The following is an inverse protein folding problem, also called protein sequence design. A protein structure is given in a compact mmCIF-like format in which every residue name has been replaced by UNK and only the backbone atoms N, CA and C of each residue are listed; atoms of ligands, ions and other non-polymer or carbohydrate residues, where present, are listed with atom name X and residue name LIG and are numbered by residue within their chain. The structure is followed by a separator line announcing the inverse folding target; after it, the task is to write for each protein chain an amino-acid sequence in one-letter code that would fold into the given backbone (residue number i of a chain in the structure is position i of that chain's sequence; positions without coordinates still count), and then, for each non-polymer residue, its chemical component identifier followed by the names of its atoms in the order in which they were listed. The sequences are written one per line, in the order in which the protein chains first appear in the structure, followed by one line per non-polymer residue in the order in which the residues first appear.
data_IF_721271032527
#
_entry.id   IF_721271032527
#
_cell.length_a   1.000
_cell.length_b   1.000
_cell.length_c   1.000
_cell.angle_alpha   90.00
_cell.angle_beta   90.00
_cell.angle_gamma   90.00
#
_symmetry.space_group_name_H-M   'P 1'
#
loop_
_entity.id
_entity.type
_entity.pdbx_description
1 polymer ?
#
# COMPACT_ATOMS: atom_id res chain seq x y z
N UNK A 1 1.34 14.55 -14.52
CA UNK A 1 0.44 14.79 -13.18
C UNK A 1 0.67 15.22 -11.95
N UNK A 2 -0.05 16.18 -10.83
CA UNK A 2 0.67 16.40 -9.99
C UNK A 2 -0.47 15.60 -9.21
N UNK A 3 0.16 15.01 -7.89
CA UNK A 3 -0.23 13.77 -6.98
C UNK A 3 -1.59 13.30 -6.80
N UNK A 4 -2.19 14.25 -7.45
CA UNK A 4 -3.91 13.91 -7.00
C UNK A 4 -4.66 14.43 -8.45
N UNK A 5 -4.05 14.78 -9.25
CA UNK A 5 -4.67 15.43 -10.90
C UNK A 5 -4.61 14.90 -11.98
N UNK A 6 -5.83 14.19 -12.87
CA UNK A 6 -5.38 14.14 -13.77
C UNK A 6 -5.81 14.65 -15.12
N UNK A 7 -4.63 15.48 -15.55
CA UNK A 7 -4.91 16.32 -16.55
C UNK A 7 -5.26 15.15 -17.94
N UNK A 8 -5.77 16.03 -18.64
CA UNK A 8 -6.60 15.58 -19.90
C UNK A 8 -6.16 16.90 -20.92
N UNK A 9 -5.75 16.43 -22.04
CA UNK A 9 -5.15 17.51 -23.33
C UNK A 9 -6.02 17.19 -24.41
N UNK A 10 -7.02 18.06 -24.86
CA UNK A 10 -7.81 18.22 -26.28
C UNK A 10 -6.90 18.76 -27.43
N UNK A 11 -7.34 18.18 -28.52
CA UNK A 11 -6.94 18.95 -29.44
C UNK A 11 -7.47 20.14 -30.59
N UNK A 12 -6.30 20.82 -30.59
CA UNK A 12 -6.39 22.36 -31.15
C UNK A 12 -7.50 22.46 -32.12
N UNK A 13 -7.92 21.69 -32.69
CA UNK A 13 -9.26 21.89 -33.83
C UNK A 13 -10.35 20.95 -33.12
N UNK A 14 -10.71 20.71 -32.03
CA UNK A 14 -11.94 20.29 -31.42
C UNK A 14 -12.76 21.33 -30.96
N UNK A 15 -14.39 21.52 -31.07
CA UNK A 15 -14.80 22.20 -30.72
C UNK A 15 -15.90 21.57 -29.59
N UNK A 16 -15.00 22.12 -27.96
CA UNK A 16 -14.93 20.61 -26.86
C UNK A 16 -15.01 22.69 -25.60
N UNK A 17 -16.39 22.51 -25.63
CA UNK A 17 -17.04 23.31 -24.24
C UNK A 17 -16.43 22.54 -23.00
N UNK A 18 -17.33 21.05 -22.64
CA UNK A 18 -17.31 20.29 -21.62
C UNK A 18 -16.25 18.86 -21.77
N UNK A 19 -15.56 18.35 -21.03
CA UNK A 19 -15.12 17.11 -20.51
C UNK A 19 -16.13 16.47 -19.69
N UNK A 20 -16.67 15.17 -19.13
CA UNK A 20 -17.45 14.50 -18.53
C UNK A 20 -16.82 13.48 -18.32
N UNK A 21 -16.19 13.14 -16.96
CA UNK A 21 -15.89 11.87 -16.43
C UNK A 21 -16.76 11.20 -16.21
N UNK A 22 -16.89 9.71 -16.65
CA UNK A 22 -17.89 8.92 -16.38
C UNK A 22 -17.23 7.63 -15.60
N UNK A 23 -17.81 7.12 -14.42
CA UNK A 23 -17.10 5.94 -13.36
C UNK A 23 -17.44 4.55 -14.36
N UNK A 24 -16.78 3.68 -13.86
CA UNK A 24 -16.86 2.27 -14.02
C UNK A 24 -18.19 1.95 -13.21
N UNK A 25 -18.92 2.78 -13.02
CA UNK A 25 -20.17 2.07 -13.02
C UNK A 25 -21.09 2.63 -13.64
N UNK A 26 -21.35 3.17 -14.63
CA UNK A 26 -21.97 3.98 -15.64
C UNK A 26 -22.36 5.67 -14.78
N UNK A 27 -21.66 6.20 -13.76
CA UNK A 27 -22.35 7.44 -13.11
C UNK A 27 -21.42 8.69 -13.20
N UNK A 28 -21.97 9.69 -13.32
CA UNK A 28 -21.01 10.96 -13.30
C UNK A 28 -19.86 11.18 -12.38
N UNK A 29 -18.88 10.68 -12.52
CA UNK A 29 -17.69 10.97 -11.61
C UNK A 29 -17.64 12.79 -11.56
N UNK A 30 -16.99 13.49 -12.17
CA UNK A 30 -17.00 14.82 -12.45
C UNK A 30 -17.25 15.60 -14.06
N UNK A 31 -17.13 16.81 -14.19
CA UNK A 31 -17.67 17.29 -15.24
C UNK A 31 -16.60 18.90 -15.07
N UNK A 32 -15.77 18.82 -15.81
CA UNK A 32 -14.45 19.91 -15.75
C UNK A 32 -15.24 20.97 -17.35
N UNK A 33 -15.65 22.39 -17.37
CA UNK A 33 -15.38 23.52 -18.63
C UNK A 33 -13.83 23.83 -19.15
N UNK A 34 -14.02 23.51 -20.48
CA UNK A 34 -12.38 23.79 -21.38
C UNK A 34 -12.99 25.43 -21.26
N UNK A 35 -11.93 26.38 -20.87
CA UNK A 35 -11.64 27.23 -20.87
C UNK A 35 -11.45 27.94 -22.34
N UNK A 36 -12.35 28.97 -22.65
CA UNK A 36 -12.26 29.91 -24.18
C UNK A 36 -10.47 29.71 -24.76
N UNK A 37 -9.78 28.71 -25.46
CA UNK A 37 -8.63 29.14 -26.32
C UNK A 37 -7.63 27.76 -25.07
N UNK A 38 -8.04 27.74 -24.30
CA UNK A 38 -7.04 26.28 -23.64
C UNK A 38 -7.38 24.99 -24.03
N UNK A 39 -6.33 24.34 -24.20
CA UNK A 39 -6.62 22.75 -24.98
C UNK A 39 -6.17 21.73 -23.31
N UNK A 40 -6.18 22.26 -22.19
CA UNK A 40 -5.70 21.27 -20.44
C UNK A 40 -6.86 21.53 -20.40
N UNK A 41 -7.21 20.67 -19.16
CA UNK A 41 -8.21 20.92 -18.10
C UNK A 41 -7.71 19.80 -17.58
N UNK A 42 -8.37 19.15 -15.73
CA UNK A 42 -7.68 18.42 -14.96
C UNK A 42 -9.06 17.92 -14.24
N UNK A 43 -9.24 16.85 -13.59
CA UNK A 43 -9.89 16.65 -13.01
C UNK A 43 -9.47 15.98 -11.42
N UNK A 44 -9.57 16.43 -10.33
CA UNK A 44 -9.26 15.77 -9.09
C UNK A 44 -9.51 13.96 -8.93
N UNK A 45 -8.76 13.54 -9.17
CA UNK A 45 -8.69 12.20 -8.73
C UNK A 45 -8.81 11.44 -7.57
N UNK A 46 -7.88 12.52 -6.34
CA UNK A 46 -7.86 12.12 -4.86
C UNK A 46 -8.25 13.03 -4.33
N UNK A 47 -9.49 13.69 -3.78
CA UNK A 47 -9.42 15.29 -2.81
C UNK A 47 -8.84 14.36 -1.46
N UNK A 48 -8.79 15.87 -0.49
CA UNK A 48 -8.11 16.08 0.73
C UNK A 48 -8.55 15.10 1.46
N UNK A 49 -9.89 14.69 1.29
CA UNK A 49 -10.32 12.96 2.45
C UNK A 49 -11.25 12.03 1.84
N UNK A 50 -11.27 10.76 2.03
CA UNK A 50 -12.20 10.14 2.81
C UNK A 50 -13.12 9.30 1.55
N UNK A 51 -13.46 10.08 0.60
CA UNK A 51 -14.11 9.08 -0.60
C UNK A 51 -13.16 8.60 -1.40
N UNK A 52 -13.76 6.88 -1.39
CA UNK A 52 -13.23 6.06 -2.75
C UNK A 52 -13.13 6.18 -4.07
N UNK A 53 -12.40 6.50 -4.52
CA UNK A 53 -12.19 6.65 -6.18
C UNK A 53 -12.37 5.08 -6.76
N UNK A 54 -13.86 5.03 -7.19
CA UNK A 54 -13.43 3.42 -7.70
C UNK A 54 -12.20 3.59 -8.96
N UNK A 55 -11.88 1.88 -9.01
CA UNK A 55 -10.27 1.74 -9.87
C UNK A 55 -11.80 1.47 -11.22
N UNK A 56 -11.09 1.32 -12.43
CA UNK A 56 -11.29 0.53 -13.59
C UNK A 56 -11.28 1.26 -14.82
N UNK A 57 -12.31 1.13 -15.66
CA UNK A 57 -12.21 1.34 -17.02
C UNK A 57 -13.61 2.62 -16.89
N UNK A 58 -12.35 4.15 -17.09
CA UNK A 58 -13.49 5.44 -16.97
C UNK A 58 -13.94 6.09 -18.64
N UNK A 59 -15.11 5.79 -18.55
CA UNK A 59 -15.06 7.07 -20.31
C UNK A 59 -14.85 8.80 -19.85
N UNK A 60 -13.98 8.98 -20.82
CA UNK A 60 -13.56 10.75 -20.78
C UNK A 60 -14.77 10.71 -22.13
N UNK A 61 -15.80 12.01 -22.00
CA UNK A 61 -16.54 12.29 -22.99
C UNK A 61 -16.64 13.93 -23.16
N UNK A 62 -16.39 14.05 -24.56
CA UNK A 62 -16.05 15.35 -24.89
C UNK A 62 -17.17 16.21 -25.13
N UNK A 63 -17.68 17.33 -24.89
CA UNK A 63 -19.07 17.89 -25.58
C UNK A 63 -18.83 19.29 -26.18
N UNK A 64 -19.69 19.09 -26.72
CA UNK A 64 -20.45 21.01 -27.59
C UNK A 64 -20.95 21.47 -27.16
N UNK A 65 -21.73 21.75 -25.84
CA UNK A 65 -22.85 22.01 -24.99
C UNK A 65 -23.33 20.67 -25.03
N UNK A 66 -24.34 20.38 -25.09
CA UNK A 66 -25.24 19.32 -24.55
C UNK A 66 -24.92 17.80 -26.17
N UNK A 67 -24.04 18.32 -27.15
CA UNK A 67 -23.66 17.11 -28.42
C UNK A 67 -22.38 16.36 -27.63
N UNK A 68 -22.68 15.17 -28.23
CA UNK A 68 -20.79 14.44 -27.85
C UNK A 68 -20.38 14.38 -28.95
N UNK A 69 -18.85 14.79 -28.84
CA UNK A 69 -18.31 15.08 -30.47
C UNK A 69 -16.75 14.06 -30.10
N UNK A 70 -16.87 13.51 -29.00
CA UNK A 70 -15.90 12.42 -29.15
C UNK A 70 -16.04 11.77 -27.58
N UNK A 71 -15.42 10.25 -27.58
CA UNK A 71 -15.05 9.88 -26.44
C UNK A 71 -13.18 8.80 -26.30
N UNK A 72 -13.62 8.26 -24.94
CA UNK A 72 -11.93 7.65 -25.10
C UNK A 72 -12.17 7.17 -23.69
N UNK A 73 -11.62 6.28 -23.57
CA UNK A 73 -11.68 5.24 -22.08
C UNK A 73 -9.82 5.37 -21.50
N UNK A 74 -9.71 5.38 -20.66
CA UNK A 74 -9.03 5.33 -19.67
C UNK A 74 -9.14 4.55 -18.00
N UNK A 75 -8.10 3.72 -18.10
CA UNK A 75 -8.32 2.92 -17.00
C UNK A 75 -7.91 3.24 -15.50
N UNK A 76 -8.22 3.62 -14.35
CA UNK A 76 -7.50 4.32 -13.32
C UNK A 76 -7.08 3.06 -12.19
N UNK A 77 -6.04 2.76 -11.86
CA UNK A 77 -5.91 2.22 -11.17
C UNK A 77 -5.23 2.03 -10.00
N UNK A 78 -5.08 1.85 -8.44
CA UNK A 78 -4.08 1.92 -7.33
C UNK A 78 -3.75 0.59 -7.37
N UNK A 79 -2.82 0.23 -7.91
CA UNK A 79 -2.08 -0.94 -7.65
C UNK A 79 -0.93 -1.38 -6.60
N UNK A 80 -1.31 -1.85 -5.43
CA UNK A 80 -0.75 -1.54 -4.33
C UNK A 80 -0.02 -2.68 -3.98
N UNK A 81 1.03 -2.88 -3.75
CA UNK A 81 2.13 -3.83 -3.15
C UNK A 81 3.09 -3.97 -2.12
N UNK A 82 3.44 -4.66 -1.05
CA UNK A 82 4.01 -4.89 0.13
C UNK A 82 5.38 -5.59 -0.63
N UNK A 83 6.34 -4.79 -1.16
CA UNK A 83 7.51 -5.46 -1.63
C UNK A 83 8.28 -6.38 -0.85
N UNK A 84 8.48 -5.78 0.55
CA UNK A 84 8.89 -5.79 1.45
C UNK A 84 9.10 -5.50 3.14
N UNK A 85 8.91 -6.42 4.11
CA UNK A 85 8.91 -6.06 5.53
C UNK A 85 10.53 -6.14 6.03
N UNK A 86 10.84 -5.09 6.63
CA UNK A 86 12.44 -4.48 7.42
C UNK A 86 12.10 -4.92 8.84
N UNK A 87 13.04 -5.75 9.23
CA UNK A 87 12.96 -5.82 11.16
C UNK A 87 14.40 -4.82 11.34
N UNK A 88 13.74 -3.59 11.78
CA UNK A 88 15.12 -2.33 12.74
C UNK A 88 16.46 -3.58 13.31
N UNK A 89 16.33 -4.34 14.01
CA UNK A 89 17.42 -5.28 14.37
C UNK A 89 18.66 -5.83 13.19
N UNK A 90 17.92 -6.24 11.83
CA UNK A 90 18.66 -6.80 11.17
C UNK A 90 18.53 -5.72 10.06
N UNK A 91 18.33 -4.43 9.94
CA UNK A 91 18.29 -3.11 9.23
C UNK A 91 19.01 -2.20 9.86
N UNK A 92 19.46 -1.74 10.74
CA UNK A 92 19.73 -1.12 11.40
C UNK A 92 20.34 0.92 11.19
N UNK A 93 20.84 0.66 9.70
CA UNK A 93 21.14 2.00 9.14
C UNK A 93 19.88 2.39 8.68
N UNK A 94 18.80 2.16 8.13
CA UNK A 94 17.49 2.97 8.20
C UNK A 94 17.08 4.08 9.07
N UNK A 95 16.29 4.60 8.97
CA UNK A 95 15.59 5.57 9.51
C UNK A 95 15.15 6.05 10.88
N UNK A 96 15.58 5.36 11.40
CA UNK A 96 14.84 4.79 12.65
C UNK A 96 14.76 5.67 13.71
N UNK A 97 13.95 5.93 14.58
CA UNK A 97 13.90 6.76 15.98
C UNK A 97 15.02 5.99 17.26
N UNK A 98 15.92 6.31 16.81
CA UNK A 98 17.31 5.70 17.75
C UNK A 98 17.19 6.35 19.19
N UNK A 99 16.57 7.57 19.31
CA UNK A 99 16.48 7.82 20.92
C UNK A 99 15.45 6.97 21.75
N UNK A 100 14.74 6.22 21.32
CA UNK A 100 14.11 5.25 21.97
C UNK A 100 14.88 3.88 22.38
N UNK A 101 15.32 3.49 23.19
CA UNK A 101 16.31 2.34 23.77
C UNK A 101 15.45 0.83 23.07
N UNK A 102 14.57 0.91 22.14
CA UNK A 102 13.90 -0.37 21.88
C UNK A 102 13.77 -0.26 20.38
N UNK A 103 14.17 0.62 19.88
CA UNK A 103 13.95 0.85 18.17
C UNK A 103 14.27 -0.42 17.37
N UNK A 104 15.19 -0.95 17.79
CA UNK A 104 15.95 -2.62 17.27
C UNK A 104 14.12 -3.43 16.99
N UNK A 105 13.32 -3.31 17.94
CA UNK A 105 12.13 -4.20 17.70
C UNK A 105 10.86 -3.55 17.18
N UNK A 106 11.14 -2.17 16.24
CA UNK A 106 10.32 -1.68 15.28
C UNK A 106 10.23 -2.07 13.79
N UNK A 107 9.53 -2.60 12.88
CA UNK A 107 9.28 -2.83 11.96
C UNK A 107 9.13 -1.32 10.46
N UNK A 108 9.76 -1.75 9.31
CA UNK A 108 9.64 -0.80 8.22
C UNK A 108 8.53 -2.07 7.27
N UNK A 109 7.56 -1.67 6.83
CA UNK A 109 6.96 -1.64 5.31
C UNK A 109 7.52 -1.21 4.21
N UNK A 110 7.90 -1.43 3.24
CA UNK A 110 8.11 -1.02 1.91
C UNK A 110 6.95 -1.42 0.79
N UNK A 111 6.19 -0.33 0.40
CA UNK A 111 4.31 -0.24 -0.05
C UNK A 111 5.14 0.41 -1.95
N UNK A 112 4.76 -0.56 -2.46
CA UNK A 112 5.17 -0.14 -4.24
C UNK A 112 3.81 0.09 -4.52
N UNK A 113 3.09 1.40 -5.06
CA UNK A 113 2.15 1.39 -5.84
C UNK A 113 2.42 1.57 -7.64
N UNK A 114 2.40 0.24 -8.11
CA UNK A 114 2.07 -0.06 -9.23
C UNK A 114 0.95 0.44 -9.92
N UNK A 115 -0.06 1.33 -9.96
CA UNK A 115 -0.67 1.66 -10.84
C UNK A 115 -0.78 3.63 -11.04
N UNK A 116 -1.32 3.68 -11.90
CA UNK A 116 -1.36 5.17 -12.38
C UNK A 116 -2.13 6.12 -11.47
N UNK A 117 -2.89 5.93 -10.32
CA UNK A 117 -3.53 6.90 -9.56
C UNK A 117 -3.02 6.91 -7.99
N UNK A 118 -2.40 7.38 -7.45
CA UNK A 118 -2.26 7.27 -5.84
C UNK A 118 -3.41 6.34 -4.95
N UNK A 119 -3.02 6.07 -3.52
CA UNK A 119 -3.52 5.97 -2.25
C UNK A 119 -3.50 6.05 -1.41
N UNK A 120 -4.29 6.12 -0.48
CA UNK A 120 -3.91 6.34 0.96
C UNK A 120 -3.62 5.16 1.64
N UNK A 121 -2.69 4.83 2.19
CA UNK A 121 -2.21 3.83 3.34
C UNK A 121 -3.24 4.68 4.97
N UNK A 122 -4.04 3.86 5.30
CA UNK A 122 -4.99 4.25 7.04
C UNK A 122 -4.32 3.15 7.49
N UNK A 123 -4.36 2.29 7.80
CA UNK A 123 -3.80 1.14 8.79
C UNK A 123 -2.93 0.08 8.16
N UNK A 124 -2.00 -0.10 9.25
CA UNK A 124 -1.18 -1.59 9.20
C UNK A 124 -1.46 -2.89 10.19
N UNK A 125 -1.83 -3.81 9.60
CA UNK A 125 -2.06 -4.89 10.23
C UNK A 125 -1.15 -5.68 10.60
N UNK A 126 -0.78 -6.57 11.99
CA UNK A 126 0.37 -7.36 11.71
C UNK A 126 -0.39 -8.82 12.63
N UNK A 127 0.17 -9.85 12.02
CA UNK A 127 -1.23 -11.10 12.27
C UNK A 127 0.09 -11.80 12.48
N UNK A 128 -0.03 -12.62 13.44
CA UNK A 128 1.06 -13.30 13.81
C UNK A 128 2.31 -12.99 14.46
N UNK A 129 2.36 -11.86 14.32
CA UNK A 129 3.67 -10.91 14.53
C UNK A 129 4.11 -11.41 16.32
N UNK A 130 5.33 -11.23 17.09
CA UNK A 130 6.02 -11.82 18.03
C UNK A 130 5.40 -11.19 19.23
N UNK A 131 5.13 -9.51 19.10
CA UNK A 131 4.04 -9.16 19.83
C UNK A 131 2.92 -9.85 20.16
N UNK A 132 1.98 -10.06 19.36
CA UNK A 132 1.12 -10.63 19.89
C UNK A 132 0.53 -11.47 20.29
N UNK A 133 1.77 -12.56 20.91
CA UNK A 133 2.04 -13.38 22.00
C UNK A 133 2.05 -12.62 23.21
N UNK A 134 2.62 -11.74 23.17
CA UNK A 134 2.61 -11.01 24.55
C UNK A 134 1.40 -10.23 24.98
N UNK A 135 0.85 -9.46 23.71
CA UNK A 135 -0.75 -9.04 24.15
C UNK A 135 -1.80 -10.25 24.49
N UNK A 136 -1.51 -11.13 23.85
CA UNK A 136 -2.23 -12.42 23.56
C UNK A 136 -3.36 -12.00 23.05
N UNK A 137 -3.30 -11.65 21.62
CA UNK A 137 -4.34 -11.44 20.65
C UNK A 137 -3.39 -11.39 19.31
N UNK A 138 -4.49 -11.87 18.53
CA UNK A 138 -4.12 -12.41 17.17
C UNK A 138 -3.40 -11.49 15.72
N UNK A 139 -4.10 -10.12 15.87
CA UNK A 139 -3.64 -9.41 15.18
C UNK A 139 -3.68 -8.54 16.14
N UNK A 140 -2.25 -7.29 15.34
CA UNK A 140 -2.19 -5.88 15.84
C UNK A 140 -2.44 -4.92 14.86
N UNK A 141 -3.05 -4.05 14.97
CA UNK A 141 -3.20 -2.73 14.38
C UNK A 141 -2.58 -1.58 14.58
N UNK A 142 -2.12 -0.55 13.75
CA UNK A 142 -1.11 0.85 13.76
C UNK A 142 -1.94 1.67 12.46
N UNK A 143 -2.42 2.50 12.97
CA UNK A 143 -2.88 3.48 12.34
C UNK A 143 -2.20 4.45 12.16
N UNK A 144 -2.82 4.70 10.28
CA UNK A 144 -1.20 5.56 9.26
C UNK A 144 -2.18 6.63 8.74
N UNK A 145 -1.20 7.75 8.19
CA UNK A 145 -1.98 8.37 6.96
C UNK A 145 -1.02 9.03 6.03
N UNK A 146 -0.82 8.20 5.31
CA UNK A 146 0.50 7.91 4.38
C UNK A 146 0.07 7.60 2.73
N UNK A 147 0.35 8.98 1.91
CA UNK A 147 0.33 8.63 0.94
C UNK A 147 0.54 7.87 0.10
N UNK A 148 0.09 7.08 -0.89
CA UNK A 148 1.31 6.26 -1.65
C UNK A 148 0.91 6.37 -3.53
N UNK A 149 2.24 7.36 -3.67
CA UNK A 149 2.24 7.76 -5.25
C UNK A 149 2.45 7.06 -5.95
N UNK A 150 1.15 7.00 -7.50
CA UNK A 150 1.92 6.42 -8.40
C UNK A 150 3.40 5.86 -8.87
N UNK A 151 3.83 4.83 -9.08
CA UNK A 151 4.87 4.12 -9.79
C UNK A 151 6.52 4.76 -8.64
N UNK A 152 5.86 4.88 -7.25
CA UNK A 152 6.80 4.98 -6.30
C UNK A 152 6.66 3.72 -5.04
N UNK A 153 8.08 3.54 -4.35
CA UNK A 153 7.75 2.80 -3.18
C UNK A 153 8.05 3.66 -1.44
N UNK A 154 6.98 3.68 -1.40
CA UNK A 154 6.65 4.35 0.28
C UNK A 154 7.71 3.24 1.28
N UNK A 155 8.31 3.91 2.36
CA UNK A 155 8.76 3.11 3.59
C UNK A 155 7.77 3.92 4.40
N UNK A 156 6.93 2.71 5.15
CA UNK A 156 6.06 2.99 6.10
C UNK A 156 6.62 2.63 7.21
N UNK A 157 7.19 3.31 8.89
CA UNK A 157 7.47 2.85 9.71
C UNK A 157 6.35 2.43 10.49
N UNK A 158 6.63 1.05 11.21
CA UNK A 158 5.70 0.38 12.51
C UNK A 158 5.48 1.43 13.62
N UNK A 159 4.11 1.77 13.54
CA UNK A 159 3.21 2.60 14.68
C UNK A 159 3.88 2.06 16.46
N UNK A 160 4.39 0.87 16.12
CA UNK A 160 5.11 0.32 17.74
C UNK A 160 6.07 -0.92 16.99
N UNK A 161 6.63 -1.72 18.85
CA UNK A 161 7.58 -2.57 18.44
C UNK A 161 6.79 -4.26 18.05
N UNK A 162 6.84 -4.56 16.92
CA UNK A 162 6.72 -5.57 15.91
C UNK A 162 7.21 -6.88 17.10
N UNK A 163 8.24 -6.96 16.64
CA UNK A 163 9.50 -8.18 16.87
C UNK A 163 9.53 -8.21 18.74
N UNK A 164 8.68 -7.34 19.19
CA UNK A 164 8.96 -6.94 20.69
C UNK A 164 8.60 -8.75 21.69
N UNK A 165 9.17 -9.72 22.36
CA UNK A 165 8.56 -10.67 23.12
C UNK A 165 8.29 -10.69 24.40
N UNK A 166 9.06 -9.66 24.84
CA UNK A 166 9.22 -9.26 26.47
C UNK A 166 8.94 -7.86 27.29
N UNK A 167 8.56 -7.75 28.53
CA UNK A 167 7.66 -6.44 29.10
C UNK A 167 8.72 -6.88 30.98
N UNK A 168 8.22 -5.75 31.11
CA UNK A 168 8.40 -5.51 32.51
C UNK A 168 7.94 -6.64 33.79
N UNK A 169 6.78 -6.82 32.95
CA UNK A 169 5.58 -7.82 33.55
C UNK A 169 5.24 -9.12 33.07
N UNK A 170 5.76 -9.78 31.68
CA UNK A 170 5.33 -11.04 31.20
C UNK A 170 6.29 -10.72 30.23
N UNK A 171 6.76 -12.19 29.50
CA UNK A 171 7.40 -12.49 28.90
C UNK A 171 6.74 -13.57 27.53
N UNK A 172 7.08 -13.66 26.48
CA UNK A 172 6.93 -15.12 25.86
C UNK A 172 7.69 -16.08 26.19
N UNK A 173 6.88 -17.68 26.34
CA UNK A 173 7.96 -18.69 26.10
C UNK A 173 8.33 -19.49 24.87
N UNK A 174 9.69 -18.91 24.27
CA UNK A 174 9.74 -19.15 23.34
C UNK A 174 10.25 -20.65 23.03
N UNK A 175 10.77 -21.18 23.86
CA UNK A 175 11.32 -22.65 23.58
C UNK A 175 10.08 -23.64 23.53
N UNK A 176 8.90 -23.10 23.66
CA UNK A 176 7.90 -24.14 22.91
C UNK A 176 7.58 -23.74 21.40
N UNK A 177 7.64 -22.66 20.75
CA UNK A 177 7.23 -21.94 19.71
C UNK A 177 8.76 -22.21 18.72
N UNK A 178 8.18 -22.93 17.54
CA UNK A 178 8.63 -23.10 16.14
C UNK A 178 9.27 -21.98 15.58
N UNK A 179 8.40 -22.14 14.37
CA UNK A 179 8.46 -21.27 12.92
C UNK A 179 7.19 -20.76 12.92
N UNK A 180 6.56 -19.76 12.70
CA UNK A 180 5.10 -19.08 12.44
C UNK A 180 5.41 -18.00 11.82
N UNK A 181 4.48 -18.17 10.69
CA UNK A 181 4.04 -16.97 9.73
C UNK A 181 3.78 -15.69 10.58
N UNK A 182 4.15 -14.65 10.40
CA UNK A 182 4.24 -13.35 10.28
C UNK A 182 3.30 -12.49 8.81
N UNK A 183 2.36 -12.32 9.05
CA UNK A 183 1.28 -11.28 7.65
C UNK A 183 1.19 -10.34 8.24
N UNK A 184 1.63 -9.48 7.29
CA UNK A 184 1.42 -7.76 7.42
C UNK A 184 0.42 -7.43 6.45
N UNK A 185 -0.30 -6.88 6.72
CA UNK A 185 -1.42 -6.34 5.47
C UNK A 185 -1.87 -4.88 5.73
N UNK A 186 -2.00 -3.99 4.59
CA UNK A 186 -1.45 -2.64 4.52
C UNK A 186 -3.41 -2.23 4.06
N UNK A 187 -4.06 -1.67 4.91
CA UNK A 187 -5.16 -1.09 4.52
C UNK A 187 -4.91 0.54 3.58
N UNK A 188 -5.43 -0.21 2.65
CA UNK A 188 -5.56 1.39 1.48
C UNK A 188 -6.87 1.75 1.19
N UNK A 189 -7.23 3.00 1.17
CA UNK A 189 -8.73 3.57 0.53
C UNK A 189 -9.43 3.39 -0.98
N UNK A 190 -7.99 3.51 -1.14
CA UNK A 190 -8.34 3.07 -3.21
C UNK A 190 -7.46 1.98 -3.27
N UNK A 191 -7.55 0.69 -4.00
CA UNK A 191 -7.37 -0.60 -4.99
C UNK A 191 -7.27 -1.51 -3.43
N UNK A 192 -6.86 -2.86 -4.03
CA UNK A 192 -7.09 -4.42 -2.83
C UNK A 192 -5.85 -4.03 -1.71
N UNK A 193 -6.45 -4.05 -0.74
CA UNK A 193 -4.98 -4.29 0.88
C UNK A 193 -4.37 -5.51 0.24
N UNK A 194 -2.73 -4.69 0.04
CA UNK A 194 -1.74 -5.72 0.07
C UNK A 194 -1.77 -6.28 1.04
N UNK A 195 -1.03 -7.72 0.77
CA UNK A 195 -0.44 -8.66 2.34
C UNK A 195 1.03 -9.32 1.56
N UNK A 196 2.00 -9.54 2.89
CA UNK A 196 3.09 -10.22 2.80
C UNK A 196 3.07 -10.76 3.77
N UNK A 197 3.51 -12.08 3.49
CA UNK A 197 4.33 -12.94 4.98
C UNK A 197 5.68 -13.36 4.44
N UNK A 198 6.20 -13.72 5.78
CA UNK A 198 7.19 -14.25 6.45
C UNK A 198 7.83 -14.90 7.36
N UNK A 199 8.10 -15.68 7.19
CA UNK A 199 8.59 -16.86 8.54
C UNK A 199 9.19 -16.27 9.74
N UNK A 200 8.97 -16.39 10.98
CA UNK A 200 9.61 -16.17 12.02
C UNK A 200 10.00 -17.69 12.56
N UNK A 201 11.50 -17.63 12.80
CA UNK A 201 11.87 -18.72 13.72
C UNK A 201 12.17 -18.16 15.18
N UNK A 202 11.18 -18.86 16.68
CA UNK A 202 11.59 -18.38 17.71
C UNK A 202 12.53 -19.46 18.04
N UNK A 203 13.81 -18.87 18.78
CA UNK A 203 14.24 -19.56 20.05
C UNK A 203 14.73 -18.67 21.15
N UNK A 204 15.91 -19.23 21.68
CA UNK A 204 16.52 -18.82 23.28
C UNK A 204 15.41 -19.82 24.35
N UNK A 205 15.88 -19.27 24.95
CA UNK A 205 14.69 -19.85 26.52
C UNK A 205 13.88 -18.32 26.50
N UNK A 206 13.60 -18.97 27.65
CA UNK A 206 12.40 -17.89 28.71
C UNK A 206 13.16 -16.78 28.93
N UNK A 207 12.50 -15.67 28.91
CA UNK A 207 12.22 -14.01 29.06
C UNK A 207 12.84 -13.08 27.85
N UNK A 208 13.88 -14.14 26.95
CA UNK A 208 13.90 -13.43 25.45
C UNK A 208 14.26 -14.06 24.32
N UNK A 209 13.35 -13.62 23.07
CA UNK A 209 13.21 -14.87 22.55
C UNK A 209 14.56 -14.24 21.68
N UNK A 210 15.16 -15.35 20.75
CA UNK A 210 16.18 -15.64 19.91
C UNK A 210 15.18 -15.06 18.42
N UNK A 211 14.78 -14.24 18.14
CA UNK A 211 14.20 -13.82 16.83
C UNK A 211 14.78 -13.95 15.24
N UNK A 212 14.26 -14.76 14.67
CA UNK A 212 15.16 -15.01 12.69
C UNK A 212 14.42 -15.01 12.15
N UNK A 213 14.31 -13.95 11.15
CA UNK A 213 13.14 -14.19 10.12
C UNK A 213 14.01 -15.17 8.61
N UNK A 214 13.43 -16.16 8.89
CA UNK A 214 13.78 -17.07 7.69
C UNK A 214 13.05 -16.61 6.38
N UNK A 215 13.38 -17.20 5.01
CA UNK A 215 13.13 -16.56 3.95
C UNK A 215 11.71 -17.85 4.06
N UNK A 216 10.58 -17.48 3.48
CA UNK A 216 9.78 -18.51 2.96
C UNK A 216 10.58 -18.47 1.96
N UNK A 217 10.41 -20.00 1.34
CA UNK A 217 11.32 -20.20 0.31
C UNK A 217 10.57 -20.12 -1.11
N UNK A 218 11.34 -18.83 -1.82
CA UNK A 218 10.33 -18.70 -3.14
C UNK A 218 10.59 -19.88 -3.79
N UNK A 219 9.63 -20.98 -4.44
CA UNK A 219 9.69 -21.73 -5.01
C UNK A 219 9.92 -21.55 -6.36
N UNK A 220 11.37 -21.05 -6.59
CA UNK A 220 11.69 -21.16 -8.01
C UNK A 220 11.78 -22.31 -8.53
N UNK A 221 11.00 -22.48 -9.50
CA UNK A 221 10.18 -23.71 -9.82
C UNK A 221 12.02 -24.68 -10.77
N UNK A 222 12.54 -24.75 -9.97
CA UNK A 222 14.27 -25.61 -10.93
C UNK A 222 13.63 -26.52 -11.34
N UNK A 223 12.78 -26.65 -12.57
CA UNK A 223 12.66 -27.38 -13.54
C UNK A 223 13.62 -28.79 -13.20
N UNK A 224 13.30 -29.93 -13.04
CA UNK A 224 14.28 -30.67 -12.72
C UNK A 224 14.18 -31.07 -14.74
N UNK A 225 14.91 -30.74 -15.22
CA UNK A 225 15.75 -31.43 -16.67
C UNK A 225 16.02 -32.87 -16.28
N UNK A 226 15.61 -33.80 -16.72
CA UNK A 226 15.58 -35.46 -16.14
C UNK A 226 17.20 -35.28 -17.08
N UNK A 227 17.76 -36.29 -16.48
CA UNK A 227 18.84 -37.46 -17.22
C UNK A 227 18.47 -39.01 -16.72
N UNK A 228 18.91 -39.58 -17.63
CA UNK A 228 18.83 -41.05 -17.55
C UNK A 228 17.85 -42.21 -17.08
#
# INVERSE_FOLDING_TARGET
MGDATLEIEVANDASVEFISLIDPNDELFDQQRLASGETTTSFEILGRYEDSVPTGDYELVALDGDEQVDTTTLTLEAECAITDVLWAAENPDMEWDKNSPVWDKNAAVLIENKGNIPSLLTEIQWTGAPINHLLSTETKSYYHETRLPPGETTTVYSGGRIYRTESPHSSVDCGELGTESLTVTAIVQVGDNPSYSQQIRYGGTEQSCDLTITDNGSEDSLSENGDL
#
